data_IF_519171125811
#
_entry.id   IF_519171125811
#
_cell.length_a   1.000
_cell.length_b   1.000
_cell.length_c   1.000
_cell.angle_alpha   90.00
_cell.angle_beta   90.00
_cell.angle_gamma   90.00
#
_symmetry.space_group_name_H-M   'P 1'
#
loop_
_entity.id
_entity.type
_entity.pdbx_description
1 polymer ?
#
# COMPACT_ATOMS: atom_id res chain seq x y z
N UNK A 1 1.51 1.01 19.78
CA UNK A 1 2.22 -0.23 19.10
C UNK A 1 1.06 -1.34 18.24
N UNK A 2 1.39 -1.22 16.79
CA UNK A 2 0.46 -1.96 16.09
C UNK A 2 0.49 -3.38 16.39
N UNK A 3 -0.48 -4.16 16.73
CA UNK A 3 -0.56 -5.34 16.53
C UNK A 3 -1.01 -6.52 15.48
N UNK A 4 -2.41 -5.62 14.91
CA UNK A 4 -2.58 -6.39 13.85
C UNK A 4 -3.45 -5.75 12.75
N UNK A 5 -4.02 -6.19 11.55
CA UNK A 5 -3.98 -5.04 10.16
C UNK A 5 -4.82 -6.00 9.79
N UNK A 6 -6.51 -5.66 9.08
CA UNK A 6 -7.03 -6.57 7.99
C UNK A 6 -7.56 -5.33 7.85
N UNK A 7 -7.22 -5.50 6.15
CA UNK A 7 -7.51 -4.62 5.16
C UNK A 7 -8.44 -5.45 3.97
N UNK A 8 -9.60 -5.12 4.21
CA UNK A 8 -10.30 -5.30 3.00
C UNK A 8 -9.46 -5.34 1.55
N UNK A 9 -10.85 -6.22 1.01
CA UNK A 9 -10.53 -6.01 -1.11
C UNK A 9 -10.83 -4.70 -1.80
N UNK A 10 -10.18 -3.88 -2.57
CA UNK A 10 -11.03 -2.68 -2.95
C UNK A 10 -11.71 -3.43 -3.85
N UNK A 11 -13.14 -2.38 -4.50
CA UNK A 11 -14.08 -2.60 -5.28
C UNK A 11 -13.59 -2.80 -6.56
N UNK A 12 -12.64 -1.81 -7.00
CA UNK A 12 -12.00 -1.87 -8.06
C UNK A 12 -11.10 -0.83 -7.86
N UNK A 13 -10.15 -1.13 -8.92
CA UNK A 13 -8.67 0.29 -8.44
C UNK A 13 -9.09 0.67 -9.99
N UNK A 14 -8.18 1.96 -9.97
CA UNK A 14 -8.01 3.07 -10.75
C UNK A 14 -7.77 2.20 -12.32
N UNK A 15 -8.42 3.44 -13.83
CA UNK A 15 -8.02 2.53 -14.61
C UNK A 15 -6.50 2.49 -15.09
N UNK A 16 -6.15 1.76 -15.84
CA UNK A 16 -4.67 1.62 -16.37
C UNK A 16 -4.15 3.18 -16.91
N UNK A 17 -3.02 3.16 -17.29
CA UNK A 17 -2.10 4.43 -18.04
C UNK A 17 -2.58 4.01 -19.53
N UNK A 18 -2.84 5.45 -19.98
CA UNK A 18 -2.54 5.29 -21.66
C UNK A 18 -0.90 4.86 -21.96
N UNK A 19 -0.69 4.59 -23.46
CA UNK A 19 0.17 4.33 -23.81
C UNK A 19 0.88 3.11 -22.88
N UNK A 20 0.24 1.61 -23.07
CA UNK A 20 1.01 1.03 -22.80
C UNK A 20 1.21 0.22 -24.00
N UNK A 21 2.35 -1.08 -23.94
CA UNK A 21 2.16 -1.65 -25.18
C UNK A 21 1.32 -2.66 -24.77
N UNK A 22 1.37 -3.70 -26.48
CA UNK A 22 -0.11 -4.38 -26.41
C UNK A 22 0.22 -5.05 -25.41
N UNK A 23 1.38 -6.17 -25.12
CA UNK A 23 2.13 -7.05 -23.73
C UNK A 23 1.98 -6.44 -22.82
N UNK A 24 2.23 -5.36 -22.46
CA UNK A 24 1.93 -4.16 -21.01
C UNK A 24 0.17 -4.07 -21.07
N UNK A 25 -0.80 -3.82 -22.05
CA UNK A 25 -2.05 -3.91 -21.63
C UNK A 25 -2.58 -5.24 -21.65
N UNK A 26 -2.13 -6.16 -22.18
CA UNK A 26 -2.63 -7.24 -21.86
C UNK A 26 -2.00 -8.15 -20.09
N UNK A 27 -1.52 -7.29 -19.41
CA UNK A 27 -1.35 -7.71 -18.20
C UNK A 27 -3.10 -7.38 -17.27
N UNK A 28 -2.92 -8.04 -16.20
CA UNK A 28 -4.54 -7.59 -15.51
C UNK A 28 -4.16 -6.42 -14.65
N UNK A 29 -4.71 -4.98 -14.57
CA UNK A 29 -4.37 -4.24 -14.01
C UNK A 29 -4.65 -4.24 -12.66
N UNK A 30 -5.18 -4.96 -11.88
CA UNK A 30 -5.06 -4.79 -10.55
C UNK A 30 -4.04 -6.03 -9.56
N UNK A 31 -3.14 -6.32 -10.65
CA UNK A 31 -2.21 -7.46 -10.01
C UNK A 31 -1.09 -6.37 -10.18
N UNK A 32 -0.80 -5.09 -10.99
CA UNK A 32 0.16 -4.07 -11.46
C UNK A 32 -0.37 -3.04 -9.88
N UNK A 33 -1.50 -2.62 -9.63
CA UNK A 33 -2.15 -2.07 -8.58
C UNK A 33 -1.60 -2.58 -7.21
N UNK A 34 -1.66 -3.65 -6.77
CA UNK A 34 -1.77 -4.67 -5.50
C UNK A 34 0.44 -4.31 -5.08
N UNK A 35 0.72 -4.52 -6.52
CA UNK A 35 1.95 -4.49 -6.54
C UNK A 35 2.62 -3.25 -5.93
N UNK A 36 1.97 -2.12 -6.59
CA UNK A 36 2.65 -0.34 -6.36
C UNK A 36 2.02 -0.42 -4.56
N UNK A 37 0.74 -0.33 -4.65
CA UNK A 37 -0.11 -0.47 -3.13
C UNK A 37 0.91 -1.12 -1.94
N UNK A 38 1.32 -2.41 -2.19
CA UNK A 38 2.52 -3.29 -1.90
C UNK A 38 3.48 -2.16 -1.04
N UNK A 39 3.69 -1.90 -1.63
CA UNK A 39 5.20 -1.04 -1.81
C UNK A 39 5.44 0.33 -1.05
N UNK A 40 4.04 0.91 -1.20
CA UNK A 40 3.70 2.44 -0.79
C UNK A 40 3.10 2.41 0.61
N UNK A 41 2.39 3.49 1.40
CA UNK A 41 1.63 3.60 2.01
C UNK A 41 0.09 4.02 1.93
N UNK A 42 0.17 4.11 0.87
CA UNK A 42 -0.78 5.30 -0.26
C UNK A 42 -1.64 4.17 -0.56
N UNK A 43 -3.53 4.27 -0.64
CA UNK A 43 -3.86 3.40 -1.45
C UNK A 43 -5.02 3.80 -2.47
N UNK A 44 -4.99 3.65 -3.49
CA UNK A 44 -5.88 3.66 -4.67
C UNK A 44 -7.34 2.75 -4.50
N UNK A 45 -8.33 3.36 -4.26
CA UNK A 45 -9.56 2.83 -4.57
C UNK A 45 -9.45 2.53 -2.43
N UNK A 46 -10.78 3.39 -2.66
CA UNK A 46 -11.32 2.70 -0.84
C UNK A 46 -11.63 1.73 -0.36
N UNK A 47 -11.68 1.64 0.68
CA UNK A 47 -11.72 -0.03 1.14
C UNK A 47 -11.90 0.40 3.08
N UNK A 48 -12.67 -0.87 3.31
CA UNK A 48 -12.26 -0.65 4.55
C UNK A 48 -11.17 -1.13 5.59
N UNK A 49 -10.67 -0.70 6.62
CA UNK A 49 -9.70 -1.52 7.24
C UNK A 49 -9.83 -1.21 8.99
N UNK A 50 -9.77 -2.64 9.50
CA UNK A 50 -9.30 -2.49 10.92
C UNK A 50 -7.94 -2.48 11.50
N UNK A 51 -6.92 -1.50 12.31
CA UNK A 51 -5.97 -1.46 13.32
C UNK A 51 -6.72 -2.33 14.29
N UNK A 52 -5.92 -3.23 14.96
CA UNK A 52 -5.75 -3.50 16.31
C UNK A 52 -4.22 -2.24 16.96
N UNK A 53 -4.37 -1.58 17.53
CA UNK A 53 -3.34 -1.32 18.34
C UNK A 53 -3.37 -1.04 20.09
N UNK A 54 -2.21 -1.28 20.52
CA UNK A 54 -1.97 -1.01 22.28
C UNK A 54 -1.80 0.33 21.96
N UNK A 55 -2.63 0.91 23.15
CA UNK A 55 -2.30 2.15 23.73
C UNK A 55 -1.78 2.05 24.91
N UNK A 56 -0.81 3.23 25.30
CA UNK A 56 -0.16 3.33 26.71
C UNK A 56 -0.49 4.17 26.96
N UNK A 57 -0.10 4.19 28.57
CA UNK A 57 -0.07 5.57 29.08
C UNK A 57 1.39 6.73 29.23
N UNK A 58 1.69 7.99 28.13
CA UNK A 58 2.66 8.41 28.44
C UNK A 58 3.34 8.74 29.81
N UNK A 59 4.06 8.39 30.20
CA UNK A 59 5.40 8.66 31.70
C UNK A 59 4.64 10.31 32.81
N UNK A 60 3.94 11.07 31.68
CA UNK A 60 3.29 12.13 32.80
C UNK A 60 1.72 11.54 32.40
N UNK A 61 0.82 10.76 32.33
CA UNK A 61 -0.55 10.42 32.49
C UNK A 61 -1.52 10.80 31.41
N UNK A 62 -0.83 11.15 30.19
CA UNK A 62 -1.13 11.71 28.99
C UNK A 62 -0.89 10.01 28.01
N UNK A 63 -2.06 9.83 26.70
CA UNK A 63 -1.88 9.05 25.97
C UNK A 63 -0.64 9.11 25.11
N UNK A 64 -0.75 7.88 24.21
CA UNK A 64 0.20 7.92 23.34
C UNK A 64 -0.15 8.16 21.99
N UNK A 65 0.60 9.58 21.46
CA UNK A 65 -0.02 9.37 19.89
C UNK A 65 0.10 8.54 18.67
N UNK A 66 -0.68 8.45 17.66
CA UNK A 66 -1.01 6.87 17.00
C UNK A 66 -1.17 7.79 15.66
N UNK A 67 -0.61 6.93 14.57
CA UNK A 67 -1.48 7.86 13.15
C UNK A 67 -1.51 6.41 12.84
N UNK A 68 -2.74 6.56 11.41
CA UNK A 68 -3.15 5.51 10.43
C UNK A 68 -1.12 5.01 10.17
N UNK A 69 -1.46 3.59 9.41
CA UNK A 69 0.32 3.34 9.03
C UNK A 69 -0.34 3.63 7.58
N UNK A 70 -1.77 3.76 6.90
CA UNK A 70 -2.30 3.77 5.97
C UNK A 70 -2.71 4.73 5.22
N UNK A 71 -2.96 5.59 4.22
CA UNK A 71 -3.33 6.62 3.50
C UNK A 71 -4.22 7.26 2.65
N UNK A 72 -5.29 7.92 2.06
CA UNK A 72 -5.83 8.60 3.15
C UNK A 72 -6.32 7.88 3.94
N UNK A 73 -6.46 8.09 5.35
CA UNK A 73 -7.53 7.06 6.36
C UNK A 73 -8.89 8.16 7.04
N UNK A 74 -9.85 7.81 6.65
CA UNK A 74 -11.08 8.84 6.83
C UNK A 74 -11.95 8.13 7.50
N UNK A 75 -13.10 8.46 7.85
CA UNK A 75 -13.96 8.10 9.00
C UNK A 75 -13.62 6.99 9.94
N UNK A 76 -12.35 7.67 11.13
CA UNK A 76 -12.19 6.47 11.92
C UNK A 76 -12.89 6.88 12.92
N UNK A 77 -13.28 5.12 13.43
CA UNK A 77 -14.32 4.85 14.35
C UNK A 77 -12.76 4.17 15.54
N UNK A 78 -13.14 4.49 16.61
CA UNK A 78 -12.01 3.27 18.06
C UNK A 78 -13.12 2.68 18.95
N UNK A 79 -12.82 1.08 19.20
CA UNK A 79 -13.36 0.72 20.04
C UNK A 79 -12.08 0.93 20.98
N UNK A 80 -12.15 0.34 22.24
CA UNK A 80 -11.63 -0.13 23.97
C UNK A 80 -12.23 -2.12 24.00
N UNK A 81 -10.82 -2.47 24.22
CA UNK A 81 -11.47 -3.65 24.83
C UNK A 81 -11.17 -3.49 26.03
N UNK A 82 -12.53 -4.31 26.76
CA UNK A 82 -12.72 -3.75 28.02
C UNK A 82 -12.83 -5.37 28.24
N UNK A 83 -11.60 -5.56 29.70
CA UNK A 83 -10.90 -6.80 29.82
C UNK A 83 -12.26 -7.55 31.00
N UNK A 84 -12.81 -6.49 31.61
CA UNK A 84 -13.80 -6.98 32.71
C UNK A 84 -15.03 -7.59 32.24
N UNK A 85 -15.64 -7.23 30.94
CA UNK A 85 -16.70 -7.56 30.30
C UNK A 85 -15.99 -8.69 28.74
N UNK A 86 -14.87 -8.76 28.78
CA UNK A 86 -14.57 -9.07 27.48
C UNK A 86 -14.87 -8.97 26.61
N UNK A 87 -15.20 -7.77 26.34
CA UNK A 87 -16.15 -6.82 24.62
C UNK A 87 -15.64 -6.20 24.30
N UNK A 88 -15.35 -5.43 23.32
CA UNK A 88 -15.21 -4.24 22.50
C UNK A 88 -16.42 -3.39 22.41
N UNK A 89 -15.51 -2.24 23.36
CA UNK A 89 -16.60 -0.76 23.63
C UNK A 89 -16.70 0.48 22.99
N UNK A 90 -17.14 0.96 22.42
CA UNK A 90 -17.04 1.99 21.76
C UNK A 90 -16.42 3.20 22.93
N UNK A 91 -15.29 3.94 22.35
CA UNK A 91 -14.28 4.60 22.92
C UNK A 91 -15.69 6.02 22.60
N UNK A 92 -15.60 6.19 23.93
CA UNK A 92 -16.51 7.61 24.68
C UNK A 92 -16.05 9.28 23.64
N UNK A 93 -14.60 8.93 23.05
CA UNK A 93 -14.45 9.83 22.01
C UNK A 93 -13.09 9.49 21.40
N UNK A 94 -13.01 9.65 19.87
CA UNK A 94 -12.04 9.91 19.03
C UNK A 94 -10.89 10.81 19.38
N UNK A 95 -9.98 11.07 19.94
CA UNK A 95 -9.19 12.63 20.19
C UNK A 95 -8.11 12.71 18.99
N UNK A 96 -8.46 13.81 18.83
CA UNK A 96 -7.45 13.83 18.08
C UNK A 96 -5.82 14.40 18.64
N UNK A 97 -4.76 14.25 17.83
CA UNK A 97 -3.30 14.84 18.30
C UNK A 97 -2.64 15.58 17.07
N UNK A 98 -1.94 16.26 17.67
CA UNK A 98 -1.08 17.27 16.52
C UNK A 98 -0.77 16.19 15.45
N UNK A 99 -0.44 14.92 15.69
CA UNK A 99 0.05 14.16 15.04
C UNK A 99 -0.98 13.17 14.83
N UNK A 100 -2.09 12.83 13.94
CA UNK A 100 -2.82 11.47 14.19
C UNK A 100 -4.14 11.71 15.37
N UNK A 101 -3.96 11.11 16.04
CA UNK A 101 -4.74 10.31 17.12
C UNK A 101 -4.33 9.94 18.38
N UNK A 102 -4.69 10.15 19.71
CA UNK A 102 -3.99 10.08 21.12
C UNK A 102 -5.40 8.75 21.57
N UNK A 103 -4.30 7.35 21.79
CA UNK A 103 -4.70 6.38 22.77
C UNK A 103 -4.56 6.70 24.17
N UNK A 104 -5.84 7.43 24.84
CA UNK A 104 -5.45 7.65 25.88
C UNK A 104 -5.96 6.98 27.00
N UNK A 105 -6.02 5.85 26.87
CA UNK A 105 -5.90 4.76 27.87
C UNK A 105 -4.97 3.95 27.66
N UNK A 106 -4.43 3.14 29.08
CA UNK A 106 -3.59 2.10 28.35
C UNK A 106 -4.44 1.19 28.26
N UNK A 107 -4.68 0.55 27.26
CA UNK A 107 -5.92 -0.29 26.71
C UNK A 107 -5.24 -1.01 25.42
N UNK A 108 -5.92 -2.46 25.08
CA UNK A 108 -5.92 -2.17 23.19
C UNK A 108 -7.14 -1.70 22.61
N UNK A 109 -7.04 -1.46 21.37
CA UNK A 109 -7.93 -0.17 20.72
C UNK A 109 -8.40 -1.38 19.30
N UNK A 110 -9.69 -1.39 19.01
CA UNK A 110 -10.21 -1.41 17.84
C UNK A 110 -9.77 -0.07 16.98
N UNK A 111 -9.55 0.09 15.95
CA UNK A 111 -9.55 1.38 15.37
C UNK A 111 -10.25 1.09 13.64
N UNK A 112 -11.03 1.22 13.16
CA UNK A 112 -11.78 1.20 12.16
C UNK A 112 -11.84 2.08 11.59
N UNK A 113 -11.65 2.42 10.22
CA UNK A 113 -11.26 3.47 8.89
C UNK A 113 -11.58 2.97 7.77
N UNK A 114 -12.14 3.92 6.85
CA UNK A 114 -11.98 3.67 5.28
C UNK A 114 -10.69 4.47 4.99
N UNK A 115 -9.69 3.18 3.71
CA UNK A 115 -8.45 3.99 3.78
C UNK A 115 -8.49 4.32 2.11
N UNK A 116 -8.03 5.05 1.29
CA UNK A 116 -7.89 4.87 -0.22
C UNK A 116 -8.66 6.31 -0.37
N UNK A 117 -8.06 6.69 -1.99
CA UNK A 117 -8.89 7.95 -2.28
C UNK A 117 -9.54 7.30 -3.51
N UNK A 118 -10.67 8.18 -4.29
CA UNK A 118 -11.14 7.88 -5.44
C UNK A 118 -10.52 8.71 -6.42
N UNK A 119 -9.32 10.01 -5.65
CA UNK A 119 -8.97 10.97 -7.11
C UNK A 119 -7.85 10.13 -7.85
N UNK A 120 -7.88 11.05 -8.90
CA UNK A 120 -6.95 10.62 -10.34
C UNK A 120 -5.67 10.31 -9.74
N UNK A 121 -4.91 9.38 -9.70
CA UNK A 121 -3.63 9.33 -9.54
C UNK A 121 -2.58 10.07 -10.29
N UNK A 122 -1.97 10.68 -9.20
CA UNK A 122 -0.55 11.21 -10.23
C UNK A 122 -0.01 10.60 -11.06
N UNK A 123 0.27 11.78 -12.14
CA UNK A 123 1.69 11.31 -13.27
C UNK A 123 2.55 10.77 -12.99
N UNK A 124 3.38 11.13 -11.62
CA UNK A 124 4.34 9.95 -11.37
C UNK A 124 4.14 8.31 -11.03
N UNK A 125 2.62 8.67 -10.35
CA UNK A 125 2.16 7.15 -9.99
C UNK A 125 1.50 6.01 -11.33
N UNK A 126 1.26 6.95 -12.02
CA UNK A 126 0.58 6.15 -13.81
C UNK A 126 2.17 6.27 -14.90
N UNK A 127 3.19 6.80 -14.40
CA UNK A 127 4.46 6.40 -15.07
C UNK A 127 4.85 5.37 -14.44
N UNK A 128 4.96 4.91 -12.90
CA UNK A 128 5.45 4.13 -12.32
C UNK A 128 4.61 2.93 -12.52
N UNK A 129 3.49 2.93 -12.81
CA UNK A 129 2.56 1.85 -12.73
C UNK A 129 2.86 1.77 -14.73
N UNK A 130 3.74 2.68 -15.67
CA UNK A 130 3.71 1.97 -16.69
C UNK A 130 5.14 1.61 -17.04
N UNK A 131 5.92 2.06 -16.33
CA UNK A 131 7.42 1.46 -16.26
C UNK A 131 7.15 0.44 -15.36
N UNK A 132 6.34 -0.45 -14.65
CA UNK A 132 6.16 -1.39 -13.76
C UNK A 132 5.60 -2.57 -14.66
N UNK A 133 4.47 -1.84 -15.35
CA UNK A 133 4.04 -3.01 -16.44
C UNK A 133 4.69 -3.37 -17.72
N UNK A 134 5.53 -2.37 -17.76
CA UNK A 134 6.29 -2.73 -19.41
C UNK A 134 7.49 -4.09 -19.09
N UNK A 135 7.87 -3.27 -17.62
CA UNK A 135 8.73 -4.32 -17.25
C UNK A 135 8.08 -5.92 -17.30
N UNK A 136 7.42 -5.83 -16.70
CA UNK A 136 6.88 -7.33 -16.35
C UNK A 136 6.51 -8.00 -17.59
N UNK A 137 5.82 -6.78 -18.68
CA UNK A 137 5.35 -7.48 -19.79
C UNK A 137 6.53 -7.91 -20.86
N UNK A 138 7.64 -7.26 -20.77
CA UNK A 138 9.21 -7.58 -21.19
C UNK A 138 9.55 -9.16 -20.52
N UNK A 139 9.44 -9.15 -19.48
CA UNK A 139 9.51 -10.94 -18.78
C UNK A 139 8.20 -11.68 -19.20
N UNK A 140 7.65 -11.64 -19.29
CA UNK A 140 7.05 -12.65 -20.24
C UNK A 140 6.87 -13.27 -21.16
N UNK A 141 7.79 -12.49 -22.09
CA UNK A 141 8.14 -12.69 -23.21
C UNK A 141 9.22 -13.71 -23.09
N UNK A 142 10.23 -13.99 -21.96
CA UNK A 142 10.49 -15.30 -21.31
C UNK A 142 10.36 -16.31 -21.52
N UNK A 143 10.76 -17.70 -22.52
CA UNK A 143 9.98 -18.65 -21.78
C UNK A 143 9.35 -19.52 -20.21
N UNK A 144 7.83 -19.55 -19.43
CA UNK A 144 8.03 -19.58 -18.50
C UNK A 144 8.86 -20.97 -17.93
N UNK A 145 9.53 -20.26 -16.76
CA UNK A 145 10.58 -21.15 -15.76
C UNK A 145 11.64 -21.30 -16.17
N UNK A 146 12.19 -20.45 -17.81
CA UNK A 146 13.37 -20.43 -18.10
C UNK A 146 13.98 -19.56 -17.15
N UNK A 147 15.12 -19.91 -16.38
CA UNK A 147 16.18 -19.30 -15.32
C UNK A 147 17.52 -17.91 -16.82
N UNK A 148 17.49 -18.71 -17.75
CA UNK A 148 17.52 -17.81 -18.85
C UNK A 148 17.77 -18.08 -20.16
N UNK A 149 17.39 -17.27 -21.08
CA UNK A 149 17.22 -17.29 -22.10
C UNK A 149 18.38 -16.58 -22.90
N UNK A 150 18.34 -17.49 -23.95
CA UNK A 150 19.33 -17.15 -25.23
C UNK A 150 19.40 -17.14 -26.70
N UNK A 151 19.12 -15.99 -27.19
CA UNK A 151 18.64 -15.90 -28.75
C UNK A 151 20.11 -15.32 -29.29
N UNK A 152 20.65 -16.58 -30.55
CA UNK A 152 21.18 -16.30 -31.40
C UNK A 152 20.76 -15.85 -32.65
N UNK A 153 20.92 -14.32 -33.18
CA UNK A 153 20.76 -13.96 -34.76
C UNK A 153 22.02 -13.42 -35.25
N UNK A 154 22.41 -14.58 -35.96
CA UNK A 154 23.79 -14.36 -36.85
C UNK A 154 24.71 -14.27 -35.88
N UNK A 155 25.77 -13.09 -36.09
CA UNK A 155 26.85 -12.89 -35.16
C UNK A 155 26.30 -12.40 -33.61
N UNK A 156 25.33 -12.00 -33.33
CA UNK A 156 25.01 -11.44 -32.47
C UNK A 156 24.23 -12.31 -31.55
N UNK A 157 24.37 -12.63 -30.03
CA UNK A 157 24.18 -13.30 -28.86
C UNK A 157 23.70 -12.11 -28.10
N UNK A 158 22.57 -12.42 -27.44
CA UNK A 158 21.82 -12.05 -26.50
C UNK A 158 21.53 -13.17 -25.35
N UNK A 159 21.75 -13.03 -23.86
CA UNK A 159 21.55 -13.74 -22.74
C UNK A 159 21.01 -12.82 -21.91
N UNK A 160 19.57 -13.13 -21.47
CA UNK A 160 19.33 -12.88 -20.14
C UNK A 160 18.81 -13.63 -19.22
N UNK A 161 19.61 -13.61 -18.17
CA UNK A 161 19.36 -14.60 -16.91
C UNK A 161 18.18 -13.89 -16.16
N UNK A 162 17.31 -14.54 -15.35
CA UNK A 162 16.63 -14.30 -14.68
C UNK A 162 16.61 -15.17 -13.39
N UNK A 163 16.99 -13.80 -12.56
CA UNK A 163 16.66 -14.80 -10.77
C UNK A 163 15.93 -14.87 -10.52
N UNK A 164 15.68 -15.71 -9.70
CA UNK A 164 14.50 -16.17 -8.94
C UNK A 164 13.59 -15.46 -8.03
N UNK A 165 14.28 -14.60 -7.76
CA UNK A 165 13.69 -12.78 -7.01
C UNK A 165 13.79 -11.86 -7.69
N UNK A 166 13.74 -12.32 -9.39
CA UNK A 166 13.66 -10.92 -10.34
C UNK A 166 12.00 -10.10 -9.86
N UNK A 167 10.86 -11.65 -9.71
CA UNK A 167 9.26 -10.87 -9.93
C UNK A 167 9.25 -10.34 -8.38
N UNK A 168 10.07 -10.88 -7.42
CA UNK A 168 9.94 -9.48 -5.76
C UNK A 168 11.20 -8.17 -6.20
N UNK A 169 11.78 -8.30 -7.34
CA UNK A 169 12.63 -7.25 -7.32
C UNK A 169 11.87 -6.03 -8.16
N UNK A 170 11.00 -6.34 -8.90
CA UNK A 170 10.46 -5.48 -10.33
C UNK A 170 10.52 -4.47 -9.92
N UNK A 171 9.78 -3.92 -8.85
CA UNK A 171 9.23 -2.64 -8.80
C UNK A 171 10.58 -1.61 -8.41
N UNK A 172 11.23 -2.13 -8.08
CA UNK A 172 13.26 -1.27 -8.30
C UNK A 172 13.69 -1.66 -9.70
N UNK A 173 13.62 -3.03 -10.12
CA UNK A 173 14.06 -2.86 -11.91
C UNK A 173 14.00 -2.24 -12.52
N UNK A 174 12.02 -1.72 -12.66
CA UNK A 174 11.38 -0.69 -13.47
C UNK A 174 11.69 0.34 -13.03
N UNK A 175 12.64 0.58 -11.96
CA UNK A 175 12.85 1.92 -11.61
C UNK A 175 11.34 3.22 -11.60
N UNK A 176 10.25 2.47 -10.79
CA UNK A 176 9.19 2.64 -10.45
C UNK A 176 9.42 2.94 -9.24
N UNK A 177 10.48 2.52 -8.72
CA UNK A 177 10.36 2.93 -6.84
C UNK A 177 10.87 4.04 -6.60
N UNK A 178 11.94 4.86 -7.47
CA UNK A 178 12.04 6.05 -7.45
C UNK A 178 11.14 7.08 -7.18
N UNK A 179 10.28 7.03 -8.28
CA UNK A 179 9.01 7.50 -8.11
C UNK A 179 7.96 7.72 -7.26
N UNK A 180 7.56 6.44 -6.74
CA UNK A 180 7.31 5.79 -5.78
C UNK A 180 7.48 6.64 -3.99
N UNK A 181 9.10 6.80 -4.07
CA UNK A 181 9.61 7.30 -2.80
C UNK A 181 8.91 8.15 -2.07
N UNK A 182 7.75 9.05 -2.48
CA UNK A 182 7.39 10.09 -1.78
C UNK A 182 6.39 9.21 -1.15
N UNK A 183 5.33 8.33 -1.95
CA UNK A 183 4.21 7.91 -1.20
C UNK A 183 4.53 6.71 -0.26
N UNK A 184 5.91 6.13 0.19
CA UNK A 184 6.19 5.50 1.44
C UNK A 184 6.42 6.00 2.59
N UNK A 185 6.24 7.47 2.95
CA UNK A 185 6.87 8.05 3.74
C UNK A 185 5.40 9.21 4.57
N UNK A 186 3.89 8.78 3.81
CA UNK A 186 3.41 9.87 4.16
C UNK A 186 2.67 9.35 5.15
N UNK A 187 2.28 10.82 6.10
CA UNK A 187 2.00 10.64 7.43
C UNK A 187 1.23 11.87 7.77
N UNK A 188 -0.37 12.12 7.72
CA UNK A 188 -1.56 12.43 7.78
C UNK A 188 -1.30 13.54 6.28
N UNK A 189 -2.71 13.19 5.16
CA UNK A 189 -3.02 14.51 4.68
C UNK A 189 -3.75 15.52 5.23
N UNK A 190 -3.87 16.19 5.30
CA UNK A 190 -4.13 17.60 6.38
C UNK A 190 -5.82 17.46 5.94
N UNK A 191 -6.73 17.33 6.33
CA UNK A 191 -8.79 17.78 6.46
C UNK A 191 -8.23 18.94 5.62
N UNK A 192 -8.18 19.27 4.38
CA UNK A 192 -8.29 20.40 3.73
C UNK A 192 -9.74 20.97 4.06
N UNK A 193 -10.49 21.96 4.86
CA UNK A 193 -11.70 22.26 4.93
C UNK A 193 -11.90 23.28 6.09
#
# INVERSE_FOLDING_TARGET
MLLHVDESIPAAYPAAPADLSPQAAALDPALIWQRIEAFIRYRWAERSVVWIVTGSAYMSGRGTPWQPPLTPATGITMEVWDRGAEEWQAAAQVPKAPVGYLLARNCTYRVTATVGSTDTPPDAVLEAYRRLAEYMAAELAAPAGAKSYSVSIGQISERISLDRDHAAASIHKSGAADLLRPYRRLGVNDEAA
#
